data_IF_626863567273
#
_entry.id   IF_626863567273
#
_cell.length_a   1.000
_cell.length_b   1.000
_cell.length_c   1.000
_cell.angle_alpha   90.00
_cell.angle_beta   90.00
_cell.angle_gamma   90.00
#
_symmetry.space_group_name_H-M   'P 1'
#
loop_
_entity.id
_entity.type
_entity.pdbx_description
1 polymer ?
#
# COMPACT_ATOMS: atom_id res chain seq x y z
N UNK A 1 9.71 1.50 69.68
CA UNK A 1 8.59 1.68 70.17
C UNK A 1 8.47 2.66 68.80
N UNK A 2 6.68 2.17 68.46
CA UNK A 2 5.52 1.85 68.45
C UNK A 2 5.18 3.17 67.09
N UNK A 3 4.72 2.89 66.37
CA UNK A 3 3.12 2.19 65.97
C UNK A 3 2.67 2.46 64.86
N UNK A 4 2.08 1.24 64.57
CA UNK A 4 1.21 0.83 62.77
C UNK A 4 -0.42 1.82 63.77
N UNK A 5 -1.16 1.85 63.24
CA UNK A 5 -1.80 2.00 61.48
C UNK A 5 -2.71 3.08 60.99
N UNK A 6 -2.83 3.44 59.85
CA UNK A 6 -4.40 3.48 59.37
C UNK A 6 -5.17 3.42 57.96
N UNK A 7 -5.11 2.25 57.35
CA UNK A 7 -6.08 2.10 56.46
C UNK A 7 -7.50 2.75 56.82
N UNK A 8 -8.19 3.34 56.29
CA UNK A 8 -9.60 3.55 55.78
C UNK A 8 -9.13 5.09 55.39
N UNK A 9 -9.28 5.43 53.95
CA UNK A 9 -10.39 6.38 53.72
C UNK A 9 -10.28 6.01 51.61
N UNK A 10 -10.88 4.99 51.17
CA UNK A 10 -10.93 5.45 49.58
C UNK A 10 -12.63 4.26 49.16
N UNK A 11 -13.75 4.94 49.51
CA UNK A 11 -14.69 4.38 49.38
C UNK A 11 -15.76 5.44 49.33
N UNK A 12 -15.93 6.76 48.98
CA UNK A 12 -17.07 7.60 49.10
C UNK A 12 -17.06 8.83 48.26
N UNK A 13 -16.92 8.63 46.80
CA UNK A 13 -17.43 9.43 45.95
C UNK A 13 -17.48 8.87 44.30
N UNK A 14 -18.59 8.00 44.70
CA UNK A 14 -19.38 6.99 43.33
C UNK A 14 -20.90 7.17 43.34
N UNK A 15 -21.40 8.13 44.12
CA UNK A 15 -23.00 8.46 44.12
C UNK A 15 -23.47 9.24 44.15
N UNK A 16 -23.23 10.59 43.80
CA UNK A 16 -23.72 11.80 43.98
C UNK A 16 -23.84 12.70 42.40
N UNK A 17 -23.86 12.07 41.29
CA UNK A 17 -24.40 12.53 39.77
C UNK A 17 -25.44 11.84 39.27
N UNK A 18 -26.15 11.35 39.91
CA UNK A 18 -27.32 10.49 39.12
C UNK A 18 -29.04 10.93 39.82
N UNK A 19 -29.09 12.19 40.71
CA UNK A 19 -29.93 12.63 41.50
C UNK A 19 -30.07 14.06 41.36
N UNK A 20 -30.23 14.38 40.33
CA UNK A 20 -30.46 16.20 39.98
C UNK A 20 -31.29 16.24 38.67
N UNK A 21 -32.29 15.33 37.85
CA UNK A 21 -33.42 15.75 37.18
C UNK A 21 -34.81 15.03 37.43
N UNK A 22 -34.90 15.19 38.16
CA UNK A 22 -36.56 14.76 38.68
C UNK A 22 -36.96 15.63 39.67
N UNK A 23 -36.84 17.14 39.35
CA UNK A 23 -37.94 18.19 40.18
C UNK A 23 -38.20 19.37 39.07
N UNK A 24 -38.75 19.09 37.81
CA UNK A 24 -39.60 20.40 37.14
C UNK A 24 -40.65 19.60 36.43
N UNK A 25 -41.54 18.99 37.42
CA UNK A 25 -42.92 18.49 35.99
C UNK A 25 -44.38 19.30 37.04
N UNK A 26 -44.59 20.19 36.54
CA UNK A 26 -45.95 20.55 37.45
C UNK A 26 -46.54 22.12 37.26
N UNK A 27 -46.87 22.68 36.25
CA UNK A 27 -47.69 23.88 36.28
C UNK A 27 -47.43 24.57 34.69
N UNK A 28 -48.33 24.53 34.64
CA UNK A 28 -48.97 25.52 33.16
C UNK A 28 -48.93 24.93 31.59
N UNK A 29 -50.20 24.61 31.68
CA UNK A 29 -50.82 24.61 30.07
C UNK A 29 -50.88 26.03 29.69
N UNK A 30 -50.66 26.53 28.29
CA UNK A 30 -51.31 27.36 27.28
C UNK A 30 -49.47 27.83 26.61
N UNK A 31 -49.27 27.57 26.45
CA UNK A 31 -48.30 28.00 25.03
C UNK A 31 -47.75 27.26 24.22
N UNK A 32 -48.59 26.44 23.53
CA UNK A 32 -48.20 25.35 22.21
C UNK A 32 -48.61 25.80 20.87
N UNK A 33 -47.80 26.72 20.34
CA UNK A 33 -47.83 26.85 19.00
C UNK A 33 -46.66 27.67 18.33
N UNK A 34 -45.20 27.65 19.00
CA UNK A 34 -44.68 28.53 18.09
C UNK A 34 -42.68 27.76 18.50
N UNK A 35 -43.01 26.84 18.16
CA UNK A 35 -41.79 25.77 18.60
C UNK A 35 -41.46 24.95 17.13
N UNK A 36 -40.94 25.35 16.34
CA UNK A 36 -40.62 24.06 15.46
C UNK A 36 -39.96 23.20 15.95
N UNK A 37 -40.42 21.61 15.84
CA UNK A 37 -39.87 20.58 16.21
C UNK A 37 -38.58 20.06 15.66
N UNK A 38 -37.67 20.63 16.32
CA UNK A 38 -36.22 20.03 16.25
C UNK A 38 -35.95 18.65 16.42
N UNK A 39 -35.90 17.64 15.31
CA UNK A 39 -35.85 16.46 15.55
C UNK A 39 -34.33 16.06 16.77
N UNK A 40 -34.89 15.22 17.96
CA UNK A 40 -33.56 14.52 18.19
C UNK A 40 -32.57 14.68 17.74
N UNK A 41 -30.84 14.99 18.30
CA UNK A 41 -29.91 14.95 17.13
C UNK A 41 -29.76 12.94 16.94
N UNK A 42 -29.99 12.93 15.74
CA UNK A 42 -29.36 11.40 15.45
C UNK A 42 -28.42 11.05 15.58
N UNK A 43 -28.03 9.96 16.89
CA UNK A 43 -27.05 9.42 17.54
C UNK A 43 -26.07 8.87 16.64
N UNK A 44 -26.34 9.21 15.22
CA UNK A 44 -25.73 8.24 13.83
C UNK A 44 -24.22 8.78 13.67
N UNK A 45 -23.73 9.96 14.15
CA UNK A 45 -22.41 10.63 14.15
C UNK A 45 -21.46 10.00 15.07
N UNK A 46 -22.26 9.33 15.94
CA UNK A 46 -21.53 8.36 17.45
C UNK A 46 -21.00 7.51 16.95
N UNK A 47 -21.81 6.83 16.12
CA UNK A 47 -21.72 5.07 15.76
C UNK A 47 -21.25 5.49 14.55
N UNK A 48 -20.79 6.44 13.56
CA UNK A 48 -19.74 6.34 12.81
C UNK A 48 -17.84 7.09 13.10
N UNK A 49 -18.11 7.79 14.47
CA UNK A 49 -16.54 7.90 15.04
C UNK A 49 -16.55 6.93 15.61
N UNK A 50 -17.04 5.69 16.39
CA UNK A 50 -17.11 4.67 17.49
C UNK A 50 -16.56 2.83 16.54
N UNK A 51 -16.75 3.60 15.11
CA UNK A 51 -15.93 2.38 14.73
C UNK A 51 -17.35 1.25 13.85
N UNK A 52 -18.63 2.07 13.92
CA UNK A 52 -19.67 1.21 12.48
C UNK A 52 -18.67 1.25 11.23
N UNK A 53 -18.21 0.09 11.13
CA UNK A 53 -17.49 0.14 10.05
C UNK A 53 -18.44 0.02 8.81
N UNK A 54 -18.72 0.55 7.97
CA UNK A 54 -19.62 1.06 6.64
C UNK A 54 -19.77 -1.02 6.16
N UNK A 55 -20.60 -1.69 6.04
CA UNK A 55 -21.13 -2.49 5.59
C UNK A 55 -20.45 -2.07 4.03
N UNK A 56 -19.58 -2.85 3.47
CA UNK A 56 -19.29 -3.28 2.41
C UNK A 56 -20.52 -3.67 1.37
N UNK A 57 -20.75 -3.36 0.21
CA UNK A 57 -21.76 -3.48 -0.42
C UNK A 57 -22.01 -4.80 -0.60
N UNK A 58 -23.26 -5.16 -1.38
CA UNK A 58 -23.08 -6.91 -1.93
C UNK A 58 -22.21 -7.07 -2.86
N UNK A 59 -21.75 -8.12 -3.06
CA UNK A 59 -21.29 -8.49 -4.71
C UNK A 59 -21.89 -8.11 -6.04
N UNK A 60 -21.54 -7.20 -6.56
CA UNK A 60 -22.20 -6.69 -7.85
C UNK A 60 -22.42 -7.72 -8.84
N UNK A 61 -23.75 -7.83 -9.57
CA UNK A 61 -24.37 -8.45 -10.60
C UNK A 61 -24.06 -8.17 -12.16
N UNK A 62 -23.03 -9.15 -12.77
CA UNK A 62 -22.56 -8.64 -13.87
C UNK A 62 -22.82 -10.19 -14.59
N UNK A 63 -22.86 -10.36 -15.98
CA UNK A 63 -22.27 -11.47 -16.48
C UNK A 63 -20.76 -12.08 -16.46
N UNK A 64 -20.50 -12.94 -16.52
CA UNK A 64 -19.31 -13.60 -16.32
C UNK A 64 -18.62 -14.27 -17.27
N UNK A 65 -18.01 -13.63 -18.47
CA UNK A 65 -17.99 -13.51 -19.50
C UNK A 65 -16.22 -13.92 -19.49
N UNK A 66 -15.38 -14.15 -18.70
CA UNK A 66 -13.90 -14.52 -18.17
C UNK A 66 -13.68 -15.29 -17.02
N UNK A 67 -12.62 -15.77 -16.91
CA UNK A 67 -12.38 -16.57 -15.81
C UNK A 67 -10.94 -16.24 -15.36
N UNK A 68 -11.33 -15.90 -14.25
CA UNK A 68 -10.09 -15.75 -13.29
C UNK A 68 -9.44 -16.72 -12.60
N UNK A 69 -8.27 -17.35 -13.14
CA UNK A 69 -7.83 -18.45 -13.55
C UNK A 69 -6.70 -18.48 -12.07
N UNK A 70 -7.02 -19.19 -11.00
CA UNK A 70 -5.65 -19.09 -9.94
C UNK A 70 -4.70 -20.48 -10.56
N UNK A 71 -3.69 -19.45 -10.84
CA UNK A 71 -2.73 -20.64 -12.01
C UNK A 71 -2.48 -21.15 -10.30
N UNK A 72 -1.57 -21.44 -9.30
CA UNK A 72 -1.17 -22.01 -8.24
C UNK A 72 -1.53 -20.56 -7.13
N UNK A 73 -1.70 -21.31 -6.18
CA UNK A 73 -1.83 -20.69 -4.40
C UNK A 73 -0.77 -21.62 -3.50
N UNK A 74 -0.19 -20.61 -2.33
CA UNK A 74 1.08 -21.18 -1.91
C UNK A 74 0.63 -20.29 -0.31
N UNK A 75 0.16 -21.04 0.69
CA UNK A 75 0.57 -20.65 2.35
C UNK A 75 1.67 -20.35 2.76
N UNK A 76 2.23 -19.25 3.07
CA UNK A 76 3.63 -19.21 3.83
C UNK A 76 3.50 -18.58 4.90
N UNK A 77 1.97 -18.35 6.05
CA UNK A 77 1.89 -18.00 6.97
C UNK A 77 1.66 -16.26 7.17
N UNK A 78 0.94 -15.65 8.03
CA UNK A 78 0.51 -14.45 8.17
C UNK A 78 1.79 -13.25 7.72
N UNK A 79 1.21 -12.27 7.14
CA UNK A 79 2.20 -11.35 6.38
C UNK A 79 2.04 -9.90 7.26
N UNK A 80 2.84 -8.92 6.77
CA UNK A 80 2.47 -7.65 7.39
C UNK A 80 2.38 -6.60 6.53
N UNK A 81 2.17 -5.06 6.11
CA UNK A 81 2.21 -4.83 5.54
C UNK A 81 3.15 -4.37 3.92
N UNK A 82 4.43 -3.98 5.05
CA UNK A 82 5.76 -4.02 4.03
C UNK A 82 5.95 -5.35 3.70
N UNK A 83 5.30 -6.25 3.32
CA UNK A 83 5.75 -7.13 2.84
C UNK A 83 4.94 -8.05 1.15
N UNK A 84 5.65 -7.97 0.80
CA UNK A 84 5.59 -8.29 -1.12
C UNK A 84 6.01 -9.29 -1.86
N UNK A 85 5.56 -9.83 -2.49
CA UNK A 85 6.40 -10.93 -3.60
C UNK A 85 7.47 -10.00 -4.29
N UNK A 86 9.09 -10.82 -4.31
CA UNK A 86 9.52 -10.46 -5.30
C UNK A 86 9.66 -11.23 -6.68
N UNK A 87 9.41 -10.80 -7.32
CA UNK A 87 9.38 -11.12 -8.73
C UNK A 87 10.56 -11.69 -9.68
N UNK A 88 11.44 -12.10 -9.93
CA UNK A 88 12.64 -12.52 -10.71
C UNK A 88 12.03 -13.39 -12.41
N UNK A 89 13.21 -13.69 -13.16
CA UNK A 89 12.92 -14.34 -14.47
C UNK A 89 12.60 -15.75 -14.16
N UNK A 90 13.33 -16.09 -12.98
CA UNK A 90 13.39 -17.80 -12.62
C UNK A 90 13.08 -18.26 -11.02
N UNK A 91 12.78 -16.81 -10.00
CA UNK A 91 12.08 -17.30 -9.33
C UNK A 91 10.85 -16.31 -8.82
N UNK A 92 10.20 -16.77 -7.56
CA UNK A 92 9.57 -15.32 -6.69
C UNK A 92 9.81 -15.75 -5.68
N UNK A 93 10.21 -14.09 -4.73
CA UNK A 93 10.51 -14.66 -3.02
C UNK A 93 9.37 -14.31 -2.16
N UNK A 94 8.70 -14.79 -1.75
CA UNK A 94 7.80 -14.08 -0.74
C UNK A 94 8.38 -14.23 0.77
N UNK A 95 8.00 -13.56 2.02
CA UNK A 95 8.40 -13.83 3.23
C UNK A 95 6.97 -13.70 3.95
N UNK A 96 6.77 -13.98 5.12
CA UNK A 96 6.20 -14.01 6.40
C UNK A 96 6.51 -13.22 7.32
N UNK A 97 5.42 -12.27 8.08
CA UNK A 97 6.00 -11.69 9.56
C UNK A 97 6.81 -12.02 10.80
N UNK A 98 6.58 -13.65 11.09
CA UNK A 98 7.43 -14.86 11.69
C UNK A 98 9.01 -14.34 11.57
N UNK A 99 9.27 -14.38 10.26
CA UNK A 99 10.71 -14.10 9.77
C UNK A 99 10.83 -15.33 8.83
N UNK A 100 10.20 -16.30 7.85
CA UNK A 100 10.17 -17.38 7.19
C UNK A 100 10.41 -16.49 5.81
N UNK A 101 11.42 -17.03 4.88
CA UNK A 101 11.75 -16.49 3.63
C UNK A 101 11.44 -17.57 2.74
N UNK A 102 10.70 -17.49 1.88
CA UNK A 102 10.26 -18.48 0.84
C UNK A 102 10.89 -18.19 -0.91
N UNK A 103 11.61 -19.05 -1.91
CA UNK A 103 11.34 -19.56 -2.80
C UNK A 103 10.89 -20.30 -3.87
N UNK A 104 9.71 -19.75 -4.39
CA UNK A 104 8.45 -20.09 -4.88
C UNK A 104 8.64 -20.37 -6.66
N UNK A 105 8.58 -21.33 -6.85
CA UNK A 105 8.59 -21.82 -8.97
C UNK A 105 7.86 -21.11 -9.30
N UNK A 106 7.60 -19.68 -10.28
CA UNK A 106 7.12 -19.28 -10.78
C UNK A 106 5.87 -20.08 -11.71
N UNK A 107 6.36 -21.24 -12.55
CA UNK A 107 5.79 -21.72 -13.26
C UNK A 107 4.64 -22.94 -12.27
N UNK A 108 4.55 -23.16 -10.98
CA UNK A 108 4.09 -24.41 -10.30
C UNK A 108 3.72 -23.68 -9.04
N UNK A 109 4.44 -22.88 -8.47
CA UNK A 109 4.13 -22.51 -7.20
C UNK A 109 5.09 -23.71 -6.09
N UNK A 110 5.19 -24.11 -6.53
CA UNK A 110 6.02 -25.46 -5.68
C UNK A 110 7.52 -24.32 -4.80
N UNK A 111 7.07 -24.43 -3.25
CA UNK A 111 8.35 -24.27 -2.88
C UNK A 111 9.81 -24.74 -3.28
N UNK A 112 10.17 -24.33 -3.56
CA UNK A 112 11.84 -24.67 -4.24
C UNK A 112 12.95 -24.63 -2.81
N UNK A 113 12.99 -23.93 -2.12
CA UNK A 113 13.48 -23.14 -0.87
C UNK A 113 12.60 -22.81 0.40
N UNK A 114 13.00 -22.85 1.59
CA UNK A 114 12.56 -21.95 2.78
C UNK A 114 13.55 -21.34 3.78
N UNK A 115 14.15 -20.56 4.46
CA UNK A 115 15.11 -20.58 5.15
C UNK A 115 14.23 -19.12 6.42
N UNK A 116 15.35 -19.09 7.73
CA UNK A 116 14.70 -18.09 8.92
C UNK A 116 15.20 -17.18 8.82
N UNK A 117 14.83 -15.97 8.67
CA UNK A 117 15.56 -14.71 8.69
C UNK A 117 16.06 -14.54 10.69
N UNK A 118 15.23 -15.48 11.36
CA UNK A 118 15.90 -15.36 13.03
C UNK A 118 15.20 -14.11 13.52
N UNK A 119 14.37 -13.57 13.10
CA UNK A 119 13.57 -12.15 13.66
C UNK A 119 12.30 -11.98 13.03
N UNK A 120 11.55 -11.50 13.46
CA UNK A 120 10.12 -10.75 12.88
C UNK A 120 10.83 -10.14 11.27
N UNK A 121 9.76 -10.25 10.45
CA UNK A 121 10.12 -9.68 9.03
C UNK A 121 8.85 -8.34 9.02
N UNK A 122 8.97 -7.00 8.85
CA UNK A 122 8.46 -5.83 8.48
C UNK A 122 8.36 -4.87 6.89
N UNK A 123 9.42 -5.85 7.02
CA UNK A 123 9.75 -5.04 5.06
C UNK A 123 10.24 -6.37 3.97
N UNK A 124 10.03 -6.11 2.90
CA UNK A 124 10.43 -7.30 2.08
C UNK A 124 9.55 -8.14 0.72
N UNK A 125 9.48 -8.51 -0.18
CA UNK A 125 11.17 -8.74 -0.63
C UNK A 125 11.77 -8.21 -1.50
N UNK A 126 12.58 -7.76 -1.09
CA UNK A 126 14.01 -7.16 -2.44
C UNK A 126 14.77 -8.36 -3.05
N UNK A 127 14.75 -8.65 -4.28
CA UNK A 127 14.97 -9.57 -4.85
C UNK A 127 15.98 -8.88 -6.50
N UNK A 128 16.94 -9.58 -6.69
CA UNK A 128 17.50 -9.71 -7.94
C UNK A 128 18.07 -11.21 -8.46
N UNK A 129 18.65 -11.13 -9.42
CA UNK A 129 19.12 -12.97 -9.68
C UNK A 129 20.08 -13.61 -8.33
N UNK A 130 20.67 -12.96 -7.66
CA UNK A 130 21.67 -13.57 -6.42
C UNK A 130 21.68 -13.13 -5.53
N UNK A 131 20.68 -11.88 -5.10
CA UNK A 131 20.39 -11.96 -3.59
C UNK A 131 19.12 -11.24 -3.43
N UNK A 132 18.72 -11.75 -2.21
CA UNK A 132 17.54 -11.90 -1.46
C UNK A 132 17.33 -10.81 -0.18
N UNK A 133 16.55 -9.66 -0.18
CA UNK A 133 16.95 -8.81 0.99
C UNK A 133 15.61 -8.47 1.59
N UNK A 134 15.25 -8.79 3.29
CA UNK A 134 14.75 -8.12 3.72
C UNK A 134 14.66 -7.22 5.09
N UNK A 135 13.53 -6.55 5.47
CA UNK A 135 13.92 -5.94 7.02
C UNK A 135 13.11 -5.77 7.90
N UNK A 136 13.48 -5.45 9.40
CA UNK A 136 12.72 -5.53 10.30
C UNK A 136 12.39 -4.07 10.87
N UNK A 137 11.34 -4.07 11.58
CA UNK A 137 11.12 -3.19 12.58
C UNK A 137 12.04 -2.38 13.61
N UNK A 138 13.01 -3.04 13.42
CA UNK A 138 14.12 -2.35 14.67
C UNK A 138 15.50 -2.18 13.37
N UNK A 139 15.34 -1.86 12.23
CA UNK A 139 16.31 -1.18 11.17
C UNK A 139 17.74 -2.02 10.67
N UNK A 140 16.96 -3.68 11.17
CA UNK A 140 18.21 -4.25 10.41
C UNK A 140 17.67 -4.91 9.02
N UNK A 141 18.52 -4.81 8.41
CA UNK A 141 18.54 -5.22 7.22
C UNK A 141 19.43 -6.77 7.01
N UNK A 142 19.04 -7.84 6.15
CA UNK A 142 19.35 -9.12 5.84
C UNK A 142 19.33 -9.87 4.60
N UNK A 143 20.81 -10.13 4.01
CA UNK A 143 20.80 -10.46 3.03
C UNK A 143 20.85 -12.23 3.24
N UNK A 144 20.78 -12.44 1.67
CA UNK A 144 20.73 -13.61 1.21
C UNK A 144 20.99 -14.14 0.06
N UNK A 145 22.25 -15.22 0.07
CA UNK A 145 21.90 -15.52 -1.90
C UNK A 145 20.85 -15.91 -2.36
N UNK A 146 20.86 -16.57 -3.54
CA UNK A 146 19.58 -17.20 -4.38
C UNK A 146 19.10 -18.27 -4.17
N UNK A 147 20.17 -19.53 -2.81
CA UNK A 147 19.83 -21.10 -2.17
C UNK A 147 19.51 -19.93 -0.92
N UNK A 148 18.88 -19.17 -0.19
CA UNK A 148 18.97 -18.80 0.79
C UNK A 148 19.74 -18.96 1.74
N UNK A 149 21.27 -18.85 2.03
CA UNK A 149 22.27 -18.64 2.72
C UNK A 149 22.09 -17.11 3.01
N UNK A 150 22.35 -17.47 4.31
CA UNK A 150 22.36 -16.00 4.59
C UNK A 150 24.11 -15.42 4.41
N UNK A 151 24.38 -14.04 3.83
CA UNK A 151 25.68 -13.39 3.41
C UNK A 151 25.99 -12.43 4.26
N UNK A 152 25.03 -11.07 4.70
CA UNK A 152 25.04 -10.16 5.72
C UNK A 152 24.05 -9.72 6.01
N UNK A 153 24.07 -9.30 7.40
CA UNK A 153 23.32 -8.27 7.84
C UNK A 153 24.38 -6.75 8.59
N UNK A 154 23.46 -6.01 8.50
CA UNK A 154 23.74 -4.37 8.92
C UNK A 154 21.99 -3.55 9.42
N UNK A 155 22.53 -2.99 9.88
CA UNK A 155 21.66 -2.01 10.80
C UNK A 155 21.93 -0.13 10.03
N UNK A 156 20.58 0.06 9.36
CA UNK A 156 20.05 1.03 9.28
C UNK A 156 19.57 2.03 9.94
N UNK A 157 18.81 3.43 10.41
CA UNK A 157 18.84 4.51 11.15
C UNK A 157 17.88 4.16 11.96
N UNK A 158 16.44 3.52 10.75
CA UNK A 158 15.32 3.48 11.64
C UNK A 158 14.07 2.21 11.25
N UNK A 159 13.42 1.66 11.34
CA UNK A 159 12.54 0.57 10.61
C UNK A 159 12.32 0.51 9.63
N UNK A 160 12.92 -0.46 8.32
CA UNK A 160 12.34 -0.41 7.50
C UNK A 160 10.84 -0.51 7.58
N UNK A 161 10.81 0.27 6.04
CA UNK A 161 9.54 0.38 5.88
C UNK A 161 8.87 -0.19 4.63
N UNK A 162 9.08 -0.42 3.41
CA UNK A 162 8.85 -1.20 1.92
C UNK A 162 9.57 -1.93 1.81
N UNK A 163 9.61 -3.00 0.90
CA UNK A 163 10.78 -3.69 -0.02
C UNK A 163 11.99 -3.11 -0.38
N UNK A 164 12.71 -3.22 0.13
CA UNK A 164 14.09 -2.96 -0.30
C UNK A 164 14.43 -3.45 -1.74
N UNK A 165 15.29 -2.24 -2.47
CA UNK A 165 15.20 -2.71 -4.31
C UNK A 165 16.79 -2.99 -4.43
N UNK A 166 17.04 -3.75 -4.70
CA UNK A 166 18.13 -4.48 -5.48
C UNK A 166 18.45 -4.09 -6.74
N UNK A 167 19.41 -3.61 -7.17
CA UNK A 167 19.32 -3.52 -8.40
C UNK A 167 21.37 -2.69 -8.68
N UNK A 168 22.05 -3.00 -9.95
CA UNK A 168 22.97 -2.69 -10.35
C UNK A 168 24.00 -2.34 -9.17
N UNK A 169 24.30 -3.84 -8.13
CA UNK A 169 24.88 -4.12 -7.43
C UNK A 169 24.88 -2.78 -5.80
N UNK A 170 23.46 -2.52 -5.75
CA UNK A 170 23.11 -1.41 -4.68
C UNK A 170 21.60 -2.15 -4.35
N UNK A 171 21.55 -2.08 -2.93
CA UNK A 171 20.47 -2.65 -2.17
C UNK A 171 20.19 -0.99 -1.85
N UNK A 172 19.19 -0.87 -2.01
CA UNK A 172 18.49 0.38 -1.54
C UNK A 172 17.49 0.23 -0.46
N UNK A 173 17.50 0.73 0.59
CA UNK A 173 16.25 0.84 1.88
C UNK A 173 15.61 2.13 1.79
N UNK A 174 14.35 2.02 2.52
CA UNK A 174 13.93 3.06 2.67
C UNK A 174 13.21 2.93 4.18
N UNK A 175 13.73 4.36 5.16
CA UNK A 175 13.66 4.03 6.50
C UNK A 175 12.03 5.03 6.52
N UNK A 176 11.91 4.53 8.22
CA UNK A 176 10.89 5.93 8.65
C UNK A 176 11.11 6.88 8.93
N UNK A 177 12.66 7.31 9.00
CA UNK A 177 13.09 8.82 9.58
C UNK A 177 12.54 9.58 8.37
N UNK A 178 12.51 8.43 7.16
CA UNK A 178 12.54 9.86 5.71
C UNK A 178 13.94 9.53 5.00
N UNK A 179 14.73 8.43 5.28
CA UNK A 179 16.11 8.58 4.73
C UNK A 179 15.55 7.05 3.47
N UNK A 180 16.86 7.62 2.40
CA UNK A 180 16.85 6.80 1.79
C UNK A 180 18.47 6.51 1.53
N UNK A 181 18.55 4.95 1.96
CA UNK A 181 20.29 3.88 2.34
C UNK A 181 20.56 3.65 0.91
N UNK A 182 21.44 3.33 0.53
CA UNK A 182 22.39 2.84 -0.58
C UNK A 182 23.20 1.81 -0.23
N UNK A 183 22.93 0.48 -0.20
CA UNK A 183 24.11 -0.22 0.81
C UNK A 183 24.90 -1.38 -0.83
N UNK A 184 25.86 -1.42 -0.75
CA UNK A 184 26.42 -2.64 -1.82
C UNK A 184 25.93 -3.66 -1.04
N UNK A 185 25.62 -4.34 -2.49
CA UNK A 185 24.90 -5.35 -2.34
C UNK A 185 25.58 -6.59 -2.24
N UNK A 186 27.49 -6.51 -2.04
CA UNK A 186 28.18 -7.37 -2.13
C UNK A 186 27.88 -7.85 -0.03
N UNK A 187 28.30 -6.62 0.25
CA UNK A 187 28.12 -7.06 1.94
C UNK A 187 27.32 -5.97 2.77
N UNK A 188 26.36 -5.17 2.13
CA UNK A 188 25.82 -4.32 2.92
C UNK A 188 26.32 -3.09 3.50
N UNK A 189 27.78 -2.71 2.72
CA UNK A 189 28.24 -1.69 3.74
C UNK A 189 27.23 -0.52 2.71
N UNK A 190 27.00 1.00 3.93
CA UNK A 190 26.57 1.99 3.31
C UNK A 190 27.44 2.67 2.43
N UNK A 191 26.77 2.92 1.27
CA UNK A 191 27.59 3.31 -0.08
C UNK A 191 27.13 4.93 -0.01
N UNK A 192 26.00 5.45 0.33
CA UNK A 192 25.32 6.85 0.24
C UNK A 192 23.90 6.18 0.81
N UNK A 193 24.04 8.07 1.70
CA UNK A 193 22.46 8.23 2.70
C UNK A 193 22.27 9.16 1.48
N UNK A 194 20.71 9.17 1.04
CA UNK A 194 19.67 10.44 1.10
C UNK A 194 18.78 10.63 2.42
N UNK A 195 19.01 12.24 2.49
CA UNK A 195 17.74 12.65 4.03
C UNK A 195 17.28 13.92 3.27
N UNK A 196 15.94 13.59 3.59
CA UNK A 196 14.61 14.82 3.50
C UNK A 196 14.06 15.06 4.56
N UNK A 197 13.81 16.31 5.20
CA UNK A 197 13.24 16.18 6.15
C UNK A 197 11.26 15.99 5.61
N UNK A 198 10.82 15.21 6.70
CA UNK A 198 9.42 15.12 6.08
C UNK A 198 8.66 15.96 6.78
N UNK A 199 7.18 16.15 6.21
CA UNK A 199 6.01 17.01 6.85
C UNK A 199 5.65 16.58 8.08
N UNK A 200 5.26 17.00 8.57
CA UNK A 200 4.68 16.93 10.01
C UNK A 200 3.58 15.84 10.21
N UNK A 201 2.83 15.66 9.09
CA UNK A 201 2.10 14.01 9.23
C UNK A 201 2.25 13.77 7.26
N UNK A 202 2.31 12.17 7.75
CA UNK A 202 2.55 11.77 6.26
C UNK A 202 1.97 10.23 6.37
N UNK A 203 1.58 9.75 5.13
CA UNK A 203 0.92 8.34 5.35
C UNK A 203 2.30 7.49 4.84
N UNK A 204 2.43 6.46 6.38
CA UNK A 204 3.38 5.17 6.26
C UNK A 204 3.50 4.95 4.69
N UNK A 205 4.44 4.89 4.39
CA UNK A 205 4.74 4.60 2.73
C UNK A 205 5.20 3.43 2.84
N UNK A 206 4.89 1.98 2.60
CA UNK A 206 5.71 0.79 2.13
C UNK A 206 6.02 0.65 0.86
N UNK A 207 6.06 1.33 -0.42
CA UNK A 207 5.97 1.00 -1.44
C UNK A 207 7.36 1.18 -1.93
N UNK A 208 8.38 1.54 -1.54
CA UNK A 208 9.34 1.97 -1.85
C UNK A 208 10.05 2.50 -2.95
N UNK A 209 10.70 2.31 -3.63
CA UNK A 209 11.54 2.20 -5.16
C UNK A 209 11.26 1.83 -6.53
N UNK A 210 11.32 2.11 -7.45
CA UNK A 210 11.74 1.76 -8.92
C UNK A 210 12.91 2.15 -9.71
N UNK A 211 13.56 0.80 -9.68
CA UNK A 211 15.02 1.27 -10.52
C UNK A 211 15.21 0.66 -12.25
N UNK A 212 15.60 1.95 -12.83
CA UNK A 212 15.73 2.00 -14.32
C UNK A 212 17.07 2.82 -15.03
N UNK A 213 17.99 2.15 -15.73
CA UNK A 213 18.93 3.01 -16.32
C UNK A 213 19.71 3.44 -15.58
N UNK A 214 20.30 3.28 -14.13
CA UNK A 214 21.23 3.70 -13.25
C UNK A 214 20.26 5.01 -12.47
N UNK A 215 18.92 4.94 -12.58
CA UNK A 215 18.40 5.80 -12.05
C UNK A 215 17.31 5.04 -11.08
N UNK A 216 17.41 5.00 -9.41
CA UNK A 216 16.26 5.35 -8.86
C UNK A 216 15.21 5.91 -8.76
N UNK A 217 14.07 5.25 -8.84
CA UNK A 217 13.08 6.98 -9.06
C UNK A 217 11.73 6.03 -7.17
N UNK A 218 11.96 7.03 -6.62
CA UNK A 218 11.25 7.24 -5.43
C UNK A 218 10.44 8.41 -4.98
N UNK A 219 8.80 7.63 -4.72
CA UNK A 219 7.75 8.28 -4.09
C UNK A 219 7.89 8.82 -2.86
N UNK A 220 7.66 9.99 -2.49
CA UNK A 220 8.17 10.56 -1.12
C UNK A 220 6.59 11.42 -0.42
N UNK A 221 6.65 11.48 0.82
CA UNK A 221 5.87 12.46 1.50
C UNK A 221 5.91 13.90 0.61
N UNK A 222 4.84 14.47 1.27
CA UNK A 222 5.11 16.25 0.44
C UNK A 222 4.63 16.02 -1.48
N UNK A 223 4.38 14.52 -1.63
CA UNK A 223 3.75 14.85 -3.09
C UNK A 223 5.00 14.49 -3.89
N UNK A 224 6.05 14.48 -3.62
CA UNK A 224 7.40 14.33 -4.75
C UNK A 224 7.52 13.35 -5.36
N UNK A 225 8.21 13.32 -6.45
CA UNK A 225 8.75 12.10 -7.18
C UNK A 225 10.45 12.59 -7.39
N UNK A 226 11.76 11.61 -6.79
CA UNK A 226 12.85 12.34 -7.00
C UNK A 226 13.02 11.10 -7.72
N UNK A 227 14.63 11.46 -8.60
CA UNK A 227 14.95 10.70 -9.24
C UNK A 227 16.73 10.53 -9.07
N UNK A 228 16.91 9.44 -8.42
CA UNK A 228 18.59 9.77 -7.85
C UNK A 228 19.17 8.53 -8.63
N UNK A 229 20.19 8.98 -8.80
CA UNK A 229 21.46 8.07 -9.29
C UNK A 229 22.14 6.91 -8.76
N UNK A 230 21.31 5.67 -8.43
CA UNK A 230 21.57 4.83 -8.12
C UNK A 230 23.09 4.50 -7.77
N UNK A 231 23.88 5.00 -8.04
CA UNK A 231 25.71 4.51 -8.13
C UNK A 231 25.64 5.69 -7.09
N UNK A 232 25.44 6.81 -6.83
CA UNK A 232 25.78 7.24 -6.26
C UNK A 232 25.03 8.55 -5.45
N UNK A 233 23.83 8.26 -5.23
CA UNK A 233 23.18 8.91 -4.12
C UNK A 233 22.51 10.56 -4.67
N UNK A 234 23.45 10.72 -5.70
CA UNK A 234 22.67 12.69 -6.06
C UNK A 234 21.36 12.39 -6.60
N UNK A 235 20.94 13.23 -6.41
CA UNK A 235 19.61 13.77 -6.98
C UNK A 235 19.80 14.76 -8.41
N UNK A 236 19.17 14.01 -9.52
CA UNK A 236 19.04 14.20 -10.87
C UNK A 236 17.90 15.69 -11.00
N UNK A 237 17.27 15.19 -10.75
CA UNK A 237 15.73 15.90 -10.59
C UNK A 237 14.77 15.31 -9.60
N UNK A 238 13.89 16.67 -8.99
CA UNK A 238 12.65 16.24 -8.10
C UNK A 238 11.49 16.83 -8.75
N UNK A 239 10.59 16.26 -8.93
CA UNK A 239 9.25 16.54 -9.66
C UNK A 239 7.84 16.59 -8.84
N UNK A 240 7.14 17.58 -8.85
CA UNK A 240 5.62 17.78 -8.41
C UNK A 240 4.49 16.79 -8.68
N UNK A 241 5.22 15.29 -8.24
CA UNK A 241 3.64 15.30 -8.41
C UNK A 241 2.31 15.76 -7.97
N UNK A 242 2.21 15.77 -6.81
CA UNK A 242 0.73 16.63 -5.87
C UNK A 242 1.37 17.95 -5.20
N UNK A 243 0.78 18.70 -4.89
CA UNK A 243 0.93 19.71 -3.95
C UNK A 243 0.36 20.07 -2.61
N UNK A 244 0.76 19.61 -1.52
CA UNK A 244 -0.15 19.67 -0.75
C UNK A 244 -1.27 21.11 -0.32
N UNK A 245 -2.64 20.58 -0.15
CA UNK A 245 -3.85 21.80 -0.14
C UNK A 245 -4.41 21.48 0.95
N UNK A 246 -5.13 22.68 1.53
CA UNK A 246 -5.73 22.49 3.28
C UNK A 246 -5.60 23.19 4.30
N UNK A 247 -6.30 23.54 4.99
CA UNK A 247 -6.04 24.27 6.43
C UNK A 247 -5.71 23.33 7.10
N UNK A 248 -5.56 21.88 7.23
CA UNK A 248 -5.52 21.16 8.26
C UNK A 248 -4.25 20.89 7.84
N UNK A 249 -3.39 20.23 8.56
CA UNK A 249 -2.12 19.06 8.11
C UNK A 249 -2.68 17.99 8.16
N UNK A 250 -4.06 17.21 8.40
CA UNK A 250 -4.52 16.42 7.66
C UNK A 250 -5.28 16.42 6.15
N UNK A 251 -5.86 17.57 6.07
CA UNK A 251 -5.70 17.75 4.52
C UNK A 251 -4.74 18.37 3.70
N UNK A 252 -3.42 18.02 4.37
CA UNK A 252 -2.23 18.47 3.30
C UNK A 252 -1.31 17.31 3.16
N UNK A 253 -2.21 16.17 3.81
CA UNK A 253 -1.48 14.89 3.43
C UNK A 253 -1.37 14.88 1.77
N UNK A 254 -0.54 14.84 0.90
CA UNK A 254 -0.54 14.59 -0.52
C UNK A 254 0.88 13.89 -0.43
N UNK A 255 0.82 12.40 -0.09
CA UNK A 255 2.32 11.51 -0.63
C UNK A 255 2.18 10.91 -1.42
N UNK A 256 3.01 10.65 -2.41
CA UNK A 256 2.97 9.14 -3.43
C UNK A 256 3.98 7.95 -3.08
N UNK A 257 2.63 7.27 -2.33
CA UNK A 257 2.61 5.80 -1.47
C UNK A 257 2.81 4.88 -2.34
N UNK A 258 2.98 4.87 -3.65
CA UNK A 258 2.83 3.18 -4.22
C UNK A 258 4.21 3.19 -5.16
N UNK A 259 4.61 2.55 -5.83
CA UNK A 259 5.75 2.45 -7.02
C UNK A 259 5.40 3.23 -7.60
N UNK A 260 6.61 3.90 -8.39
CA UNK A 260 6.38 4.69 -9.48
C UNK A 260 6.85 3.30 -10.93
N UNK A 261 5.73 3.94 -12.06
CA UNK A 261 5.97 3.11 -13.10
C UNK A 261 6.67 4.48 -14.46
N UNK A 262 7.91 3.10 -14.30
CA UNK A 262 9.32 3.62 -15.45
C UNK A 262 8.77 2.65 -17.12
N UNK A 263 8.04 3.43 -18.15
CA UNK A 263 7.96 2.78 -19.76
C UNK A 263 8.73 3.53 -20.58
N UNK A 264 9.54 3.34 -20.99
CA UNK A 264 10.07 3.90 -22.18
C UNK A 264 10.97 5.20 -22.24
N UNK A 265 10.26 6.29 -22.08
CA UNK A 265 11.08 7.67 -21.84
C UNK A 265 10.41 8.26 -20.73
N UNK A 266 9.38 7.78 -20.09
CA UNK A 266 8.68 8.37 -18.69
C UNK A 266 8.22 7.49 -17.97
N UNK A 267 8.04 8.33 -16.45
CA UNK A 267 7.93 7.85 -15.49
C UNK A 267 6.98 8.20 -14.81
N UNK A 268 5.83 7.26 -14.37
CA UNK A 268 4.72 8.11 -13.50
C UNK A 268 4.69 7.73 -12.20
N UNK A 269 4.01 8.80 -11.55
CA UNK A 269 3.57 8.33 -10.29
C UNK A 269 2.13 9.22 -9.85
N UNK A 270 1.51 8.24 -8.69
CA UNK A 270 -0.10 8.40 -8.14
C UNK A 270 0.50 8.79 -6.78
N UNK A 271 -0.16 10.22 -6.42
CA UNK A 271 -0.42 10.71 -4.64
C UNK A 271 -1.81 10.63 -4.25
N UNK A 272 -1.64 9.74 -2.77
CA UNK A 272 -2.98 10.31 -2.35
C UNK A 272 -3.27 11.53 -1.97
N UNK A 273 -4.64 11.67 -1.99
CA UNK A 273 -5.25 13.28 -1.79
C UNK A 273 -4.33 14.16 -2.74
N UNK A 274 -4.30 13.68 -4.02
CA UNK A 274 -3.40 13.90 -5.01
C UNK A 274 -4.10 13.71 -6.39
N UNK A 275 -3.01 13.40 -7.50
CA UNK A 275 -2.88 13.15 -8.70
C UNK A 275 -1.88 12.48 -9.09
N UNK A 276 -2.21 11.98 -10.65
CA UNK A 276 -1.40 11.24 -11.20
C UNK A 276 -0.34 12.16 -11.46
N UNK A 277 0.62 11.75 -12.25
CA UNK A 277 1.71 12.81 -12.97
C UNK A 277 2.94 11.99 -13.45
N UNK A 278 3.09 12.46 -14.81
CA UNK A 278 4.27 11.53 -15.44
C UNK A 278 5.42 12.37 -16.22
N UNK A 279 6.52 12.48 -16.18
CA UNK A 279 7.24 12.99 -16.46
C UNK A 279 8.15 12.13 -17.50
N UNK A 280 9.14 13.10 -17.90
CA UNK A 280 10.23 12.88 -18.79
C UNK A 280 11.13 11.99 -18.08
N UNK A 281 11.29 10.83 -18.43
CA UNK A 281 12.54 9.96 -17.41
C UNK A 281 13.64 10.49 -17.21
N UNK A 282 14.51 11.17 -18.06
CA UNK A 282 15.21 12.10 -17.97
C UNK A 282 15.98 13.35 -17.35
N UNK A 283 15.00 14.09 -18.15
CA UNK A 283 14.50 15.55 -17.93
C UNK A 283 14.00 15.68 -16.76
N UNK A 284 13.15 14.92 -16.04
CA UNK A 284 12.12 15.41 -14.99
C UNK A 284 11.12 16.30 -15.79
N UNK A 285 11.31 16.58 -16.90
CA UNK A 285 9.76 17.59 -17.38
C UNK A 285 8.66 17.14 -17.08
N UNK A 286 7.63 17.96 -16.60
CA UNK A 286 5.86 17.11 -16.38
C UNK A 286 5.77 17.03 -18.08
N UNK A 287 4.88 15.96 -18.02
CA UNK A 287 4.83 15.32 -19.50
C UNK A 287 2.83 15.66 -18.91
N UNK A 288 2.43 15.12 -18.49
CA UNK A 288 0.82 15.01 -17.94
C UNK A 288 0.51 15.06 -16.89
N UNK A 289 -0.75 15.63 -16.02
CA UNK A 289 -0.90 15.38 -14.88
C UNK A 289 -3.20 15.18 -15.01
N UNK A 290 -3.25 14.06 -13.87
CA UNK A 290 -5.03 13.50 -14.10
C UNK A 290 -4.82 13.76 -12.63
N UNK A 291 -6.40 14.68 -12.20
CA UNK A 291 -6.65 14.48 -10.59
C UNK A 291 -7.58 13.52 -10.79
N UNK A 292 -6.76 12.37 -9.24
CA UNK A 292 -6.95 11.43 -9.52
C UNK A 292 -6.45 10.56 -8.07
N UNK A 293 -6.80 10.58 -7.41
CA UNK A 293 -6.12 9.89 -6.12
C UNK A 293 -6.24 8.95 -5.80
N UNK A 294 -4.91 7.57 -5.42
CA UNK A 294 -4.35 6.66 -4.96
C UNK A 294 -4.06 6.39 -4.23
N UNK A 295 -4.04 5.34 -3.49
CA UNK A 295 -2.65 5.08 -2.26
C UNK A 295 -2.49 3.64 -3.15
N UNK A 296 -2.84 2.63 -4.08
CA UNK A 296 -2.99 1.51 -4.57
C UNK A 296 -1.98 1.37 -5.45
N UNK A 297 -1.40 1.87 -6.04
CA UNK A 297 -0.51 2.11 -7.57
C UNK A 297 -1.34 2.60 -8.56
N UNK A 298 -0.39 2.18 -9.77
CA UNK A 298 -0.76 2.58 -11.51
C UNK A 298 -0.33 1.14 -11.90
N UNK A 299 -0.87 0.95 -13.08
CA UNK A 299 -0.07 -0.22 -14.04
C UNK A 299 -0.32 0.17 -15.34
N UNK A 300 0.53 -0.02 -16.57
CA UNK A 300 0.74 0.42 -17.70
C UNK A 300 0.91 -0.34 -18.94
N UNK A 301 0.16 -0.86 -20.09
CA UNK A 301 0.34 -1.51 -20.69
C UNK A 301 0.80 -0.45 -22.33
N UNK A 302 0.57 -0.75 -23.26
CA UNK A 302 0.85 -1.00 -24.77
C UNK A 302 0.40 0.39 -24.95
N UNK A 303 -1.16 1.42 -24.51
CA UNK A 303 -2.04 2.13 -24.66
C UNK A 303 -2.58 2.86 -23.60
N UNK A 304 -2.53 2.29 -22.38
CA UNK A 304 -2.99 3.03 -21.32
C UNK A 304 -2.33 2.39 -19.92
N UNK A 305 -2.90 3.75 -19.21
CA UNK A 305 -2.23 3.86 -17.89
C UNK A 305 -3.54 3.32 -16.89
N UNK A 306 -3.41 2.60 -15.94
CA UNK A 306 -4.78 1.99 -15.36
C UNK A 306 -4.31 2.45 -13.77
N UNK A 307 -5.50 2.83 -12.87
CA UNK A 307 -5.60 3.07 -11.91
C UNK A 307 -6.84 2.86 -11.02
N UNK A 308 -6.84 2.42 -10.09
CA UNK A 308 -7.77 2.54 -8.31
C UNK A 308 -7.92 3.49 -7.90
N UNK A 309 -8.88 4.66 -8.45
CA UNK A 309 -8.94 5.88 -7.07
C UNK A 309 -9.40 5.13 -5.38
N UNK A 310 -9.13 5.89 -4.43
CA UNK A 310 -9.66 6.21 -3.12
C UNK A 310 -10.74 5.53 -2.81
N UNK A 311 -11.94 5.74 -3.64
CA UNK A 311 -13.23 5.49 -3.81
C UNK A 311 -13.60 3.72 -4.11
N UNK A 312 -12.25 3.43 -4.89
CA UNK A 312 -12.66 2.33 -5.83
C UNK A 312 -13.44 2.24 -7.08
N UNK A 313 -13.08 3.04 -7.83
CA UNK A 313 -13.42 3.39 -8.65
C UNK A 313 -12.15 3.06 -9.87
N UNK A 314 -12.00 2.34 -11.31
CA UNK A 314 -10.94 2.06 -11.97
C UNK A 314 -11.19 2.56 -13.25
N UNK A 315 -10.14 3.47 -13.22
CA UNK A 315 -9.82 4.47 -14.42
C UNK A 315 -8.68 3.97 -15.61
N UNK A 316 -9.16 3.82 -16.78
CA UNK A 316 -7.71 3.95 -17.75
C UNK A 316 -7.70 5.36 -18.57
N UNK A 317 -6.54 5.60 -18.56
CA UNK A 317 -6.26 6.70 -19.29
C UNK A 317 -5.33 6.83 -20.36
N UNK A 318 -5.33 7.28 -21.62
CA UNK A 318 -4.21 7.14 -22.82
C UNK A 318 -2.90 7.60 -21.60
N UNK A 319 -2.07 6.82 -22.32
CA UNK A 319 -0.65 6.71 -21.25
C UNK A 319 0.35 7.91 -21.87
N UNK A 320 0.00 8.60 -22.95
CA UNK A 320 0.83 9.54 -23.62
C UNK A 320 0.40 11.27 -23.10
N UNK A 321 -0.85 11.24 -23.12
CA UNK A 321 -1.67 12.58 -23.03
C UNK A 321 -2.83 12.70 -21.31
N UNK A 322 -2.44 11.26 -20.44
CA UNK A 322 -3.67 11.34 -19.85
C UNK A 322 -4.75 11.97 -19.85
N UNK A 323 -5.25 11.59 -20.58
CA UNK A 323 -6.71 11.26 -21.82
C UNK A 323 -7.67 10.52 -21.14
N UNK A 324 -8.63 10.58 -19.99
CA UNK A 324 -9.88 9.30 -19.90
C UNK A 324 -10.38 8.56 -21.12
N UNK A 325 -9.92 7.20 -20.91
CA UNK A 325 -10.34 6.28 -22.12
C UNK A 325 -12.00 6.08 -21.14
N UNK A 326 -11.80 5.43 -20.30
CA UNK A 326 -12.92 4.98 -19.90
C UNK A 326 -12.58 4.91 -17.91
N UNK A 327 -14.19 5.10 -17.84
CA UNK A 327 -14.26 4.76 -16.12
C UNK A 327 -15.25 3.83 -15.70
N UNK A 328 -14.59 2.89 -14.80
CA UNK A 328 -15.64 2.15 -14.28
C UNK A 328 -16.01 2.16 -12.29
N UNK A 329 -17.25 2.35 -12.53
CA UNK A 329 -17.53 2.51 -10.88
C UNK A 329 -18.17 1.81 -10.22
N UNK A 330 -18.33 0.61 -10.81
CA UNK A 330 -19.28 -0.58 -10.28
C UNK A 330 -18.98 -0.71 -8.69
N UNK A 331 -17.42 -0.98 -8.77
CA UNK A 331 -16.72 -1.33 -7.41
C UNK A 331 -16.45 -0.37 -6.38
N UNK A 332 -17.05 1.02 -6.44
CA UNK A 332 -16.51 1.90 -5.29
C UNK A 332 -17.51 1.39 -4.31
N UNK A 333 -18.33 0.94 -4.49
CA UNK A 333 -19.11 0.49 -2.66
C UNK A 333 -18.50 -0.43 -2.10
N UNK A 334 -17.70 -1.51 -3.09
CA UNK A 334 -16.78 -2.40 -2.48
C UNK A 334 -15.21 -1.56 -2.23
N UNK A 335 -14.94 -0.65 -2.54
CA UNK A 335 -13.34 -0.13 -2.54
C UNK A 335 -12.10 -0.84 -3.15
N UNK A 336 -12.22 -1.26 -4.22
CA UNK A 336 -11.90 -2.24 -4.78
C UNK A 336 -10.13 -1.18 -5.06
N UNK A 337 -9.26 -2.21 -4.63
CA UNK A 337 -7.65 -1.26 -5.30
C UNK A 337 -6.80 -2.32 -6.02
N UNK A 338 -5.69 -1.90 -6.46
CA UNK A 338 -4.41 -2.04 -7.35
C UNK A 338 -5.37 -3.08 -8.88
N UNK A 339 -5.30 -1.77 -9.24
CA UNK A 339 -5.78 -2.41 -10.73
C UNK A 339 -4.35 -2.75 -11.22
N UNK A 340 -4.19 -3.70 -12.01
CA UNK A 340 -2.97 -4.84 -12.61
C UNK A 340 -3.21 -5.62 -13.41
N UNK A 341 -2.58 -5.53 -14.45
CA UNK A 341 -2.25 -6.43 -15.81
C UNK A 341 -2.42 -7.74 -15.34
N UNK A 342 -3.14 -8.63 -15.61
CA UNK A 342 -2.94 -10.35 -15.64
C UNK A 342 -3.84 -10.80 -17.32
N UNK A 343 -3.00 -11.00 -17.71
CA UNK A 343 -3.77 -11.51 -19.45
C UNK A 343 -4.09 -10.75 -20.19
N UNK A 344 -4.69 -10.58 -20.75
CA UNK A 344 -5.89 -9.65 -21.49
C UNK A 344 -6.57 -8.68 -20.35
N UNK A 345 -6.94 -9.13 -19.14
CA UNK A 345 -7.49 -8.40 -18.63
C UNK A 345 -6.76 -7.66 -17.32
N UNK A 346 -7.61 -6.43 -16.72
CA UNK A 346 -6.93 -6.01 -15.96
C UNK A 346 -7.80 -6.46 -14.58
N UNK A 347 -6.57 -6.76 -13.60
CA UNK A 347 -7.34 -7.42 -11.79
C UNK A 347 -7.28 -6.16 -11.05
N UNK A 348 -8.73 -6.34 -10.43
CA UNK A 348 -8.30 -5.44 -9.42
C UNK A 348 -8.97 -6.68 -7.72
N UNK A 349 -8.46 -5.80 -6.70
CA UNK A 349 -9.06 -6.57 -5.55
C UNK A 349 -9.76 -5.90 -4.51
N UNK A 350 -10.90 -6.20 -3.88
CA UNK A 350 -11.83 -5.72 -2.89
C UNK A 350 -11.10 -5.80 -1.41
N UNK A 351 -11.12 -5.69 -0.25
CA UNK A 351 -10.53 -5.61 0.97
C UNK A 351 -11.50 -7.07 1.27
N UNK A 352 -12.36 -7.59 0.97
CA UNK A 352 -12.80 -8.87 1.44
C UNK A 352 -12.48 -9.90 0.57
N UNK A 353 -11.23 -9.67 0.08
CA UNK A 353 -10.42 -10.99 -0.95
C UNK A 353 -11.28 -11.64 -2.14
N UNK A 354 -12.09 -10.28 -2.43
CA UNK A 354 -12.57 -10.78 -3.71
C UNK A 354 -11.52 -10.19 -5.28
N UNK A 355 -11.21 -11.18 -6.31
CA UNK A 355 -10.96 -10.21 -7.48
C UNK A 355 -11.77 -10.35 -8.55
N UNK A 356 -11.71 -9.23 -9.14
CA UNK A 356 -12.06 -9.08 -10.36
C UNK A 356 -11.59 -8.76 -11.63
N UNK A 357 -12.10 -9.17 -12.64
CA UNK A 357 -11.32 -9.13 -14.15
C UNK A 357 -12.00 -8.05 -14.46
N UNK A 358 -11.64 -7.25 -15.49
CA UNK A 358 -12.20 -5.88 -16.28
C UNK A 358 -11.54 -5.78 -17.53
N UNK A 359 -12.05 -5.81 -18.77
CA UNK A 359 -11.87 -5.72 -19.84
C UNK A 359 -10.71 -4.51 -20.20
N UNK A 360 -9.97 -4.31 -20.77
CA UNK A 360 -8.66 -3.10 -20.35
C UNK A 360 -9.41 -2.01 -21.53
N UNK A 361 -9.91 -2.58 -22.74
CA UNK A 361 -10.51 -1.63 -23.94
C UNK A 361 -11.99 -0.94 -23.25
N UNK A 362 -12.44 -1.63 -22.39
CA UNK A 362 -13.84 -0.36 -22.03
C UNK A 362 -14.36 -0.61 -20.44
N UNK A 363 -13.34 -1.45 -19.49
CA UNK A 363 -13.54 -1.16 -18.22
C UNK A 363 -14.63 -2.29 -17.86
N UNK A 364 -15.14 -3.06 -18.46
CA UNK A 364 -16.37 -3.99 -18.16
C UNK A 364 -16.05 -4.91 -17.45
N UNK A 365 -16.76 -5.50 -16.31
CA UNK A 365 -17.02 -6.06 -15.52
C UNK A 365 -16.98 -7.57 -16.08
N UNK A 366 -16.17 -8.46 -16.35
CA UNK A 366 -16.44 -9.78 -16.59
C UNK A 366 -16.03 -11.59 -16.45
N UNK A 367 -14.75 -10.87 -15.04
CA UNK A 367 -14.98 -12.02 -14.27
C UNK A 367 -14.89 -11.94 -12.46
N UNK A 368 -14.72 -12.64 -11.72
CA UNK A 368 -14.50 -12.40 -10.26
C UNK A 368 -14.15 -14.06 -9.71
N UNK A 369 -13.60 -14.00 -8.64
CA UNK A 369 -12.93 -14.94 -8.00
C UNK A 369 -13.02 -14.60 -6.76
N UNK A 370 -13.18 -15.77 -5.63
CA UNK A 370 -12.57 -15.68 -4.26
C UNK A 370 -11.21 -15.72 -3.88
N UNK A 371 -10.53 -15.36 -2.96
CA UNK A 371 -9.37 -15.70 -2.16
C UNK A 371 -9.31 -16.20 -0.98
N UNK A 372 -8.84 -15.75 -0.53
CA UNK A 372 -8.65 -16.41 1.07
C UNK A 372 -9.24 -15.40 2.08
N UNK A 373 -10.44 -14.51 1.34
CA UNK A 373 -10.90 -13.36 2.25
C UNK A 373 -10.10 -12.34 2.83
N UNK A 374 -8.98 -11.83 3.11
CA UNK A 374 -8.07 -11.35 3.57
C UNK A 374 -7.72 -10.21 2.46
N UNK A 375 -7.45 -9.36 2.79
CA UNK A 375 -6.65 -7.95 1.73
C UNK A 375 -5.13 -8.42 1.31
N UNK A 376 -5.26 -7.80 0.23
CA UNK A 376 -3.63 -7.71 0.09
C UNK A 376 -2.75 -6.80 0.73
N UNK A 377 -1.56 -7.42 1.03
CA UNK A 377 -0.17 -6.28 1.53
C UNK A 377 0.22 -5.43 0.63
N UNK A 378 -0.12 -5.60 -0.71
CA UNK A 378 0.73 -4.50 -1.60
C UNK A 378 0.28 -4.54 -3.26
N UNK A 379 0.63 -3.94 -3.93
CA UNK A 379 0.34 -3.91 -5.39
C UNK A 379 0.85 -5.34 -5.60
N UNK A 380 -0.23 -5.85 -6.70
CA UNK A 380 0.61 -7.12 -7.57
C UNK A 380 1.99 -6.94 -7.74
N UNK A 381 2.79 -8.04 -8.66
CA UNK A 381 3.79 -7.94 -9.07
C UNK A 381 3.60 -8.78 -10.49
N UNK A 382 4.30 -8.19 -11.76
CA UNK A 382 4.10 -9.16 -12.76
C UNK A 382 4.69 -10.12 -12.95
N UNK A 383 4.05 -11.40 -13.17
CA UNK A 383 5.44 -12.76 -13.57
C UNK A 383 4.89 -13.36 -14.86
N UNK A 384 5.18 -12.95 -16.27
CA UNK A 384 4.78 -13.21 -17.29
C UNK A 384 3.50 -12.97 -17.61
N UNK A 385 2.12 -13.90 -17.67
CA UNK A 385 0.64 -13.33 -17.60
C UNK A 385 0.21 -13.25 -16.34
N UNK A 386 0.77 -13.79 -15.36
CA UNK A 386 0.13 -14.07 -14.25
C UNK A 386 0.35 -12.89 -12.88
N UNK A 387 -0.93 -11.79 -12.58
CA UNK A 387 -0.83 -11.44 -11.31
C UNK A 387 -0.26 -11.93 -10.24
N UNK A 388 0.95 -11.69 -9.23
CA UNK A 388 1.31 -12.31 -8.16
C UNK A 388 1.12 -11.51 -7.10
N UNK A 389 0.40 -11.89 -6.07
CA UNK A 389 0.59 -11.23 -4.59
C UNK A 389 0.05 -11.49 -3.77
N UNK A 390 0.23 -11.12 -2.45
CA UNK A 390 0.28 -11.52 -0.97
C UNK A 390 -1.32 -11.00 -0.20
N UNK A 391 -1.55 -12.15 0.66
CA UNK A 391 -2.63 -10.99 1.04
C UNK A 391 -2.15 -11.17 2.41
N UNK A 392 -2.41 -10.63 3.39
CA UNK A 392 -2.46 -10.44 5.22
C UNK A 392 -2.74 -11.46 5.73
N UNK A 393 -3.49 -12.72 5.21
CA UNK A 393 -3.63 -14.00 5.61
C UNK A 393 -2.33 -14.86 5.46
N UNK A 394 -1.67 -14.69 4.25
CA UNK A 394 -0.31 -15.75 4.17
C UNK A 394 -0.78 -16.16 3.11
N UNK A 395 -1.40 -15.82 1.66
CA UNK A 395 -1.55 -16.91 0.53
C UNK A 395 -0.75 -16.25 -0.36
N UNK A 396 -0.16 -16.46 -1.15
CA UNK A 396 0.74 -15.99 -2.51
C UNK A 396 -0.24 -16.07 -3.62
N UNK A 397 -0.60 -15.93 -4.20
CA UNK A 397 -1.47 -16.16 -5.37
C UNK A 397 -0.57 -15.78 -7.18
N UNK A 398 -0.95 -16.66 -7.94
CA UNK A 398 -0.52 -16.21 -9.33
C UNK A 398 -1.72 -16.39 -10.31
N UNK A 399 -2.46 -15.48 -10.32
CA UNK A 399 -3.60 -15.52 -11.37
C UNK A 399 -3.47 -14.64 -13.10
N UNK A 400 -4.39 -15.30 -13.59
CA UNK A 400 -4.47 -14.66 -14.97
C UNK A 400 -6.28 -14.62 -15.01
N UNK A 401 -6.26 -14.06 -16.20
CA UNK A 401 -7.55 -13.70 -17.14
C UNK A 401 -7.24 -14.98 -18.05
N UNK A 402 -8.27 -15.14 -18.41
CA UNK A 402 -8.94 -16.21 -19.25
C UNK A 402 -9.92 -16.48 -20.10
#
# INVERSE_FOLDING_TARGET
MSGIPNTRMRRALGCAAVMLFAAVAGGCASLQSWIPSIPPPSFDWLTSMFGGGKKIAPLPDFPITANAEIAWQVNIGKSAPGLAPAVTPNAIYAANSSGTIYRIDPANGAVVWRTEAGRKLAAGVGADATLVVVGTDKGDVLAFDADGKARWQVKVTSEVLGPPRVAEGIVVVFTGDGRIHGLTAADGQTKWVYQRTNPPLTIRNYAGGTSSRGGLFAGTAGGKLLAIDLATGNVGWEGNVATPKGATELERIADVTSLPIVEERQVCAVAFQGRIACFDLVRGELLWTRDVSSLSGISIDNRFLFVADDAGAVHALDKVTGASAWKQDGLMARKAAGAQIAGDYLLVLDPQGYLYLLDRSDGKLVGRAATDGTPSTAQAAQSGANAVWQTQGGIVYAVTGR
#
